data_IF_920302510451
#
_entry.id   IF_920302510451
#
_cell.length_a   1.000
_cell.length_b   1.000
_cell.length_c   1.000
_cell.angle_alpha   90.00
_cell.angle_beta   90.00
_cell.angle_gamma   90.00
#
_symmetry.space_group_name_H-M   'P 1'
#
loop_
_entity.id
_entity.type
_entity.pdbx_description
1 polymer ?
#
# COMPACT_ATOMS: atom_id res chain seq x y z
N UNK A 1 -2.49 15.84 -14.41
CA UNK A 1 -2.33 14.76 -13.94
C UNK A 1 -0.87 14.14 -13.68
N UNK A 2 -0.88 14.01 -12.04
CA UNK A 2 0.43 14.44 -11.47
C UNK A 2 1.37 13.03 -11.95
N UNK A 3 2.33 13.46 -11.85
CA UNK A 3 3.84 12.74 -12.68
C UNK A 3 3.91 11.25 -12.44
N UNK A 4 3.41 11.42 -10.34
CA UNK A 4 3.57 10.29 -9.40
C UNK A 4 2.78 9.00 -10.23
N UNK A 5 1.59 9.96 -10.18
CA UNK A 5 0.32 8.74 -10.59
C UNK A 5 0.88 8.38 -12.18
N UNK A 6 1.53 8.90 -12.85
CA UNK A 6 1.79 8.26 -14.23
C UNK A 6 2.85 7.19 -13.86
N UNK A 7 3.91 7.36 -12.97
CA UNK A 7 4.49 6.09 -12.29
C UNK A 7 4.07 4.98 -11.84
N UNK A 8 2.72 5.11 -11.01
CA UNK A 8 1.97 3.81 -10.72
C UNK A 8 1.21 3.04 -11.82
N UNK A 9 1.22 3.95 -12.74
CA UNK A 9 0.74 3.08 -14.27
C UNK A 9 1.25 2.78 -14.56
N UNK A 10 2.56 2.91 -14.99
CA UNK A 10 4.24 2.93 -16.00
C UNK A 10 4.47 1.56 -14.94
N UNK A 11 4.36 1.38 -14.16
CA UNK A 11 5.32 -0.06 -13.61
C UNK A 11 4.44 -1.02 -14.17
N UNK A 12 3.80 -1.01 -14.82
CA UNK A 12 3.35 -2.10 -14.69
C UNK A 12 4.02 -2.63 -16.57
N UNK A 13 5.14 -2.15 -16.50
CA UNK A 13 6.30 -2.48 -17.57
C UNK A 13 6.25 -4.15 -17.43
N UNK A 14 5.89 -5.21 -17.94
CA UNK A 14 5.92 -6.68 -17.92
C UNK A 14 7.57 -7.42 -16.97
N UNK A 15 7.43 -7.78 -15.74
CA UNK A 15 8.27 -7.95 -15.43
C UNK A 15 9.03 -9.20 -15.92
N UNK A 16 10.19 -9.19 -16.23
CA UNK A 16 11.15 -10.13 -17.00
C UNK A 16 11.61 -11.04 -15.78
N UNK A 17 10.41 -12.13 -15.96
CA UNK A 17 10.90 -13.37 -15.06
C UNK A 17 11.92 -14.36 -15.64
N UNK A 18 12.46 -14.23 -16.88
CA UNK A 18 13.93 -14.94 -17.08
C UNK A 18 14.51 -14.55 -16.46
N UNK A 19 15.14 -13.02 -16.99
CA UNK A 19 15.95 -12.05 -16.25
C UNK A 19 15.88 -12.28 -14.53
N UNK A 20 15.04 -12.34 -13.75
CA UNK A 20 14.56 -12.09 -12.22
C UNK A 20 14.79 -13.21 -11.76
N UNK A 21 15.04 -14.75 -12.70
CA UNK A 21 15.30 -16.19 -11.95
C UNK A 21 16.85 -16.07 -12.31
N UNK A 22 17.37 -15.63 -13.40
CA UNK A 22 18.94 -15.81 -13.67
C UNK A 22 18.87 -14.83 -12.71
N UNK A 23 18.83 -13.52 -12.23
CA UNK A 23 19.26 -12.92 -11.03
C UNK A 23 19.40 -13.33 -9.95
N UNK A 24 18.35 -14.47 -8.98
CA UNK A 24 17.85 -14.83 -7.85
C UNK A 24 19.12 -16.28 -7.95
N UNK A 25 19.20 -16.68 -9.08
CA UNK A 25 20.22 -17.74 -8.84
C UNK A 25 21.65 -17.32 -8.73
N UNK A 26 22.27 -16.19 -9.28
CA UNK A 26 23.10 -15.56 -9.16
C UNK A 26 23.38 -15.11 -7.76
N UNK A 27 22.08 -14.39 -7.22
CA UNK A 27 22.08 -14.28 -5.89
C UNK A 27 22.39 -14.91 -4.67
N UNK A 28 21.81 -16.53 -5.03
CA UNK A 28 21.82 -17.43 -4.37
C UNK A 28 23.52 -18.14 -4.92
N UNK A 29 24.14 -17.74 -5.22
CA UNK A 29 25.22 -18.50 -5.70
C UNK A 29 26.73 -17.34 -4.68
N UNK A 30 26.38 -16.14 -5.01
CA UNK A 30 26.73 -15.33 -3.97
C UNK A 30 26.78 -14.98 -2.78
N UNK A 31 25.32 -15.71 -2.25
CA UNK A 31 25.32 -16.26 -0.96
C UNK A 31 26.17 -17.56 0.00
N UNK A 32 26.85 -18.33 -1.10
CA UNK A 32 27.48 -19.50 -0.62
C UNK A 32 26.38 -20.87 -0.90
N UNK A 33 25.21 -20.69 -1.51
CA UNK A 33 24.24 -21.82 -1.80
C UNK A 33 24.61 -22.54 -3.21
N UNK A 34 23.77 -23.90 -3.29
CA UNK A 34 24.24 -24.45 -4.21
C UNK A 34 22.77 -24.19 -5.02
N UNK A 35 22.45 -23.64 -5.99
CA UNK A 35 21.14 -23.69 -6.88
C UNK A 35 20.92 -25.30 -7.49
N UNK A 36 21.98 -25.74 -7.40
CA UNK A 36 21.30 -27.34 -8.50
C UNK A 36 21.22 -28.46 -7.74
N UNK A 37 21.47 -27.98 -5.96
CA UNK A 37 20.90 -28.97 -4.94
C UNK A 37 19.26 -29.01 -5.23
N UNK A 38 18.83 -30.57 -4.54
CA UNK A 38 17.22 -30.79 -5.07
C UNK A 38 16.25 -29.65 -3.89
N UNK A 39 16.61 -28.89 -2.92
CA UNK A 39 15.83 -28.73 -2.55
C UNK A 39 15.66 -27.02 -2.97
N UNK A 40 16.72 -26.75 -3.91
CA UNK A 40 16.60 -25.27 -4.18
C UNK A 40 17.05 -25.22 -6.00
N UNK A 41 16.70 -26.34 -6.71
CA UNK A 41 16.54 -26.25 -8.03
C UNK A 41 15.86 -25.59 -8.24
N UNK A 42 14.37 -25.23 -7.74
CA UNK A 42 13.32 -24.00 -8.37
C UNK A 42 13.28 -23.27 -7.70
N UNK A 43 14.14 -22.65 -6.57
CA UNK A 43 14.27 -21.87 -5.94
C UNK A 43 14.04 -20.21 -6.83
N UNK A 44 14.76 -20.03 -7.51
CA UNK A 44 15.28 -18.89 -8.51
C UNK A 44 13.86 -18.39 -9.14
N UNK A 45 13.49 -19.34 -9.55
CA UNK A 45 11.96 -18.98 -10.45
C UNK A 45 11.01 -18.69 -9.32
N UNK A 46 10.83 -19.64 -8.58
CA UNK A 46 9.69 -19.10 -7.11
C UNK A 46 9.76 -17.69 -6.65
N UNK A 47 11.23 -17.24 -6.47
CA UNK A 47 12.03 -15.99 -6.39
C UNK A 47 11.08 -14.97 -7.19
N UNK A 48 11.81 -14.89 -8.23
CA UNK A 48 11.28 -14.23 -9.38
C UNK A 48 9.59 -14.13 -9.00
N UNK A 49 8.85 -15.65 -9.29
CA UNK A 49 7.32 -15.47 -9.07
C UNK A 49 6.61 -14.39 -8.44
N UNK A 50 7.09 -14.65 -6.97
CA UNK A 50 6.83 -14.32 -5.83
C UNK A 50 7.19 -12.44 -5.56
N UNK A 51 8.15 -11.83 -6.21
CA UNK A 51 8.68 -10.86 -6.29
C UNK A 51 7.84 -10.37 -7.80
N UNK A 52 7.54 -10.62 -8.72
CA UNK A 52 6.19 -10.44 -9.68
C UNK A 52 5.04 -10.28 -9.04
N UNK A 53 4.65 -11.05 -8.44
CA UNK A 53 3.31 -10.99 -7.71
C UNK A 53 3.16 -9.72 -6.77
N UNK A 54 4.00 -9.74 -5.88
CA UNK A 54 4.14 -8.42 -4.97
C UNK A 54 4.26 -7.15 -5.25
N UNK A 55 5.17 -7.06 -6.59
CA UNK A 55 5.08 -6.20 -7.56
C UNK A 55 3.91 -5.77 -8.71
N UNK A 56 2.84 -6.19 -8.70
CA UNK A 56 2.24 -6.25 -9.88
C UNK A 56 0.71 -6.03 -9.59
N UNK A 57 0.62 -4.51 -9.15
CA UNK A 57 -0.75 -4.17 -8.97
C UNK A 57 -2.18 -4.25 -9.69
N UNK A 58 -3.10 -4.86 -9.21
CA UNK A 58 -4.10 -5.07 -10.25
C UNK A 58 -4.72 -3.56 -10.73
N UNK A 59 -4.86 -3.50 -11.97
CA UNK A 59 -5.38 -2.08 -12.90
C UNK A 59 -7.12 -2.03 -12.28
N UNK A 60 -7.59 -1.23 -12.04
CA UNK A 60 -8.71 -0.43 -11.53
C UNK A 60 -8.99 0.74 -11.97
N UNK A 61 -10.59 0.37 -12.55
CA UNK A 61 -10.94 1.84 -12.84
C UNK A 61 -12.05 2.51 -11.56
N UNK A 62 -11.96 3.14 -10.85
CA UNK A 62 -12.48 4.03 -10.08
C UNK A 62 -14.23 4.16 -10.47
N UNK A 63 -14.94 3.37 -9.53
CA UNK A 63 -16.51 4.21 -9.60
C UNK A 63 -16.95 4.73 -8.29
N UNK A 64 -17.14 5.90 -8.82
CA UNK A 64 -18.15 6.62 -7.93
C UNK A 64 -19.63 6.90 -8.47
N UNK A 65 -20.24 7.50 -7.86
CA UNK A 65 -21.60 7.70 -8.02
C UNK A 65 -21.83 9.36 -7.54
N UNK A 66 -22.78 10.13 -8.05
CA UNK A 66 -23.35 11.21 -7.29
C UNK A 66 -23.95 11.04 -5.99
N UNK A 67 -23.64 12.09 -5.26
CA UNK A 67 -24.21 11.54 -3.57
C UNK A 67 -25.70 12.24 -3.74
N UNK A 68 -26.29 11.88 -4.61
CA UNK A 68 -28.18 12.59 -4.32
C UNK A 68 -28.61 12.52 -3.27
N UNK A 69 -27.98 11.53 -2.26
CA UNK A 69 -29.00 11.10 -0.75
C UNK A 69 -28.31 12.23 0.13
N UNK A 70 -27.24 13.48 -0.10
CA UNK A 70 -26.45 14.44 0.46
C UNK A 70 -26.26 13.91 1.75
N UNK A 71 -25.41 12.48 2.15
CA UNK A 71 -24.17 11.93 3.23
C UNK A 71 -23.35 13.48 3.05
N UNK A 72 -23.08 13.73 4.44
CA UNK A 72 -22.31 14.20 4.83
C UNK A 72 -21.14 14.16 6.17
N UNK A 73 -21.40 12.64 6.80
CA UNK A 73 -20.84 12.03 7.13
C UNK A 73 -19.70 11.71 7.18
N UNK A 74 -18.75 11.37 8.00
CA UNK A 74 -17.79 10.45 7.52
C UNK A 74 -17.47 8.87 6.77
N UNK A 75 -17.25 8.48 5.97
CA UNK A 75 -16.85 7.23 5.44
C UNK A 75 -15.55 6.68 5.84
N UNK A 76 -15.54 5.75 6.23
CA UNK A 76 -14.43 4.81 7.05
C UNK A 76 -14.13 3.56 6.71
N UNK A 77 -13.45 2.88 5.86
CA UNK A 77 -13.14 1.55 5.45
C UNK A 77 -11.81 1.28 6.31
N UNK A 78 -12.39 0.34 7.33
CA UNK A 78 -11.09 0.00 8.38
C UNK A 78 -10.60 -1.54 8.78
N UNK A 79 -9.03 -1.72 8.68
CA UNK A 79 -8.66 -2.93 9.10
C UNK A 79 -8.41 -3.58 7.54
N UNK A 80 -7.74 -2.75 6.30
CA UNK A 80 -7.59 -2.79 5.14
C UNK A 80 -5.99 -3.54 5.35
N UNK A 81 -6.09 -5.12 4.97
CA UNK A 81 -5.01 -5.44 4.97
C UNK A 81 -3.94 -5.44 3.76
N UNK A 82 -2.90 -5.13 3.82
CA UNK A 82 -1.75 -4.86 2.89
C UNK A 82 -0.45 -5.76 2.89
N UNK A 83 0.30 -5.40 1.79
CA UNK A 83 1.57 -6.30 2.02
C UNK A 83 2.55 -5.28 1.04
N UNK A 84 3.83 -4.75 1.23
CA UNK A 84 4.70 -4.61 0.57
C UNK A 84 6.35 -4.33 0.52
N UNK A 85 6.91 -4.12 -0.47
CA UNK A 85 8.18 -4.10 -0.23
C UNK A 85 8.74 -3.08 -0.12
N UNK A 86 9.44 -2.93 1.13
CA UNK A 86 10.48 -1.78 1.59
C UNK A 86 11.50 -1.80 0.36
N UNK A 87 11.54 -0.34 -0.35
CA UNK A 87 12.61 -0.21 -1.05
C UNK A 87 14.10 0.23 -0.90
N UNK A 88 14.44 0.27 0.16
CA UNK A 88 15.60 0.16 0.86
C UNK A 88 16.24 -1.47 0.86
N UNK A 89 15.58 -2.58 0.91
CA UNK A 89 16.23 -3.81 1.18
C UNK A 89 15.26 -4.69 0.57
N UNK A 90 13.89 -4.82 -0.22
CA UNK A 90 13.57 -5.54 -0.79
C UNK A 90 12.81 -6.28 0.22
N UNK A 91 12.90 -5.99 1.65
CA UNK A 91 12.40 -7.28 2.64
C UNK A 91 10.49 -7.20 2.61
N UNK A 92 9.71 -7.90 2.77
CA UNK A 92 8.24 -7.06 3.29
C UNK A 92 8.17 -6.24 3.95
N UNK A 93 7.00 -5.63 4.40
CA UNK A 93 6.03 -4.82 4.98
C UNK A 93 4.66 -5.03 5.03
N UNK A 94 3.76 -5.21 5.89
CA UNK A 94 2.66 -5.37 6.01
C UNK A 94 1.68 -4.95 6.96
N UNK A 95 0.61 -4.82 7.20
CA UNK A 95 -0.15 -4.23 8.48
C UNK A 95 -1.34 -3.73 8.00
N UNK A 96 -2.24 -2.67 8.77
CA UNK A 96 -3.16 -2.93 8.26
C UNK A 96 -3.38 -1.11 7.97
N UNK A 97 -4.70 -0.84 6.67
CA UNK A 97 -4.50 0.34 6.48
C UNK A 97 -6.40 1.05 6.67
N UNK A 98 -6.38 1.97 7.45
CA UNK A 98 -7.79 2.69 7.30
C UNK A 98 -7.74 4.00 6.40
N UNK A 99 -8.76 3.97 5.61
CA UNK A 99 -9.10 5.06 4.59
C UNK A 99 -10.30 5.72 5.03
N UNK A 100 -10.67 6.80 5.25
CA UNK A 100 -11.57 7.39 5.47
C UNK A 100 -11.50 8.43 4.59
N UNK A 101 -12.77 9.14 3.97
CA UNK A 101 -13.27 10.69 3.52
C UNK A 101 -14.71 10.90 4.03
N UNK A 102 -14.69 12.58 4.22
CA UNK A 102 -15.85 13.20 4.16
C UNK A 102 -16.12 13.39 2.64
N UNK A 103 -17.50 12.95 2.33
CA UNK A 103 -18.42 12.98 1.26
C UNK A 103 -18.62 14.71 0.50
N UNK A 104 -17.94 14.92 -0.43
CA UNK A 104 -18.69 15.84 -1.18
C UNK A 104 -19.85 15.57 -2.26
N UNK A 105 -19.61 16.14 -3.72
CA UNK A 105 -20.58 15.62 -4.49
C UNK A 105 -20.73 14.06 -5.18
N UNK A 106 -19.77 13.67 -4.85
CA UNK A 106 -19.45 12.05 -5.27
C UNK A 106 -19.34 11.37 -3.93
N UNK A 107 -19.72 9.98 -3.72
CA UNK A 107 -19.29 9.19 -3.27
C UNK A 107 -18.49 7.68 -3.77
N UNK A 108 -18.14 7.19 -3.30
CA UNK A 108 -16.73 5.76 -3.82
C UNK A 108 -17.55 4.43 -3.59
N UNK A 109 -17.28 3.70 -4.50
CA UNK A 109 -17.38 2.18 -3.97
C UNK A 109 -16.92 1.75 -2.73
N UNK A 110 -17.17 0.70 -1.75
CA UNK A 110 -16.11 0.67 -0.72
C UNK A 110 -15.18 -0.47 -1.42
N UNK A 111 -15.11 -1.15 -1.88
CA UNK A 111 -14.19 -1.73 -2.22
C UNK A 111 -12.74 -1.63 -3.35
N UNK A 112 -13.20 -0.37 -3.60
CA UNK A 112 -12.36 0.81 -4.11
C UNK A 112 -11.39 1.46 -3.63
N UNK A 113 -11.86 1.64 -2.00
CA UNK A 113 -11.04 2.07 -0.92
C UNK A 113 -9.79 0.81 -1.17
N UNK A 114 -10.43 -0.41 -0.82
CA UNK A 114 -9.12 -1.22 -0.40
C UNK A 114 -8.24 -1.46 -1.66
N UNK A 115 -8.74 -1.53 -3.04
CA UNK A 115 -8.26 -1.46 -4.56
C UNK A 115 -7.19 -0.42 -4.54
N UNK A 116 -7.16 1.17 -4.17
CA UNK A 116 -6.48 2.04 -3.85
C UNK A 116 -5.13 1.83 -3.07
N UNK A 117 -5.24 0.92 -1.36
CA UNK A 117 -4.16 0.45 -0.75
C UNK A 117 -3.38 -0.64 -1.49
N UNK A 118 -3.94 -1.55 -2.25
CA UNK A 118 -3.43 -2.29 -3.22
C UNK A 118 -2.41 -1.79 -4.74
N UNK A 119 -3.61 -0.74 -5.01
CA UNK A 119 -2.96 -0.33 -6.11
C UNK A 119 -0.75 0.26 -6.14
N UNK A 120 -0.94 1.04 -4.61
CA UNK A 120 0.02 2.06 -3.86
C UNK A 120 0.69 1.08 -3.50
N UNK A 121 0.53 0.20 -2.42
CA UNK A 121 1.26 -1.03 -2.00
C UNK A 121 2.19 -1.75 -2.62
N UNK A 122 1.71 -2.40 -3.70
CA UNK A 122 2.02 -3.37 -4.69
C UNK A 122 3.03 -2.90 -5.53
N UNK A 123 4.21 -2.09 -4.75
CA UNK A 123 5.15 -1.66 -5.29
C UNK A 123 6.53 -1.34 -4.78
N UNK A 124 7.66 -0.93 -5.19
CA UNK A 124 8.58 -0.12 -4.08
C UNK A 124 8.37 0.52 -3.58
N UNK A 125 8.23 0.85 -1.96
CA UNK A 125 7.74 1.66 -1.17
C UNK A 125 8.62 2.15 0.48
N UNK A 126 8.27 3.14 0.69
CA UNK A 126 8.44 3.51 2.34
C UNK A 126 7.04 4.11 2.48
N UNK A 127 6.69 3.75 3.86
CA UNK A 127 5.05 3.80 4.25
C UNK A 127 4.84 5.13 4.42
N UNK A 128 5.29 6.06 4.50
CA UNK A 128 4.68 7.23 4.63
C UNK A 128 4.45 8.10 3.12
N UNK A 129 5.57 7.78 1.57
CA UNK A 129 5.05 7.52 0.93
C UNK A 129 3.93 7.07 0.56
N UNK A 130 3.56 5.68 0.80
CA UNK A 130 2.73 4.80 0.78
C UNK A 130 0.94 5.67 1.13
N UNK A 131 1.19 5.92 2.25
CA UNK A 131 -0.01 6.94 3.43
C UNK A 131 -0.30 8.12 2.85
N UNK A 132 1.09 8.72 2.19
CA UNK A 132 0.76 10.06 1.76
C UNK A 132 -0.16 9.64 0.19
N UNK A 133 0.57 9.19 -1.14
CA UNK A 133 -0.34 8.53 -2.02
C UNK A 133 -1.72 8.19 -1.95
N UNK A 134 -2.06 7.10 -1.11
CA UNK A 134 -3.38 7.25 -1.03
C UNK A 134 -4.35 8.00 -0.58
N UNK A 135 -4.18 8.68 0.44
CA UNK A 135 -4.85 10.30 0.59
C UNK A 135 -4.96 11.01 -1.03
N UNK A 136 -3.32 10.98 -1.42
CA UNK A 136 -3.99 12.06 -2.18
C UNK A 136 -4.37 11.60 -3.95
N UNK A 137 -4.39 10.20 -4.09
CA UNK A 137 -5.56 9.48 -4.97
C UNK A 137 -6.58 9.77 -4.95
N UNK A 138 -7.33 9.47 -3.79
CA UNK A 138 -8.54 9.71 -2.64
C UNK A 138 -9.14 11.62 -3.34
N UNK A 139 -8.35 12.17 -2.74
CA UNK A 139 -8.75 13.51 -2.82
C UNK A 139 -8.88 13.99 -4.29
N UNK A 140 -8.00 14.11 -5.19
CA UNK A 140 -8.02 14.22 -6.98
C UNK A 140 -8.90 13.63 -7.47
N UNK A 141 -9.21 12.11 -7.05
CA UNK A 141 -10.13 11.31 -7.70
C UNK A 141 -11.77 11.36 -6.86
N UNK A 142 -11.85 11.81 -6.28
CA UNK A 142 -13.50 11.94 -5.93
C UNK A 142 -13.33 13.10 -4.99
N UNK A 143 -12.48 14.40 -5.36
CA UNK A 143 -12.76 15.74 -5.00
C UNK A 143 -14.32 16.03 -3.16
N UNK A 144 -13.24 14.67 -2.53
CA UNK A 144 -14.37 15.06 -0.99
C UNK A 144 -13.50 16.09 -0.33
N UNK A 145 -14.70 16.41 0.62
CA UNK A 145 -14.45 17.46 1.52
C UNK A 145 -13.04 17.54 2.83
N UNK A 146 -12.87 16.33 2.64
CA UNK A 146 -11.41 15.68 3.48
C UNK A 146 -11.47 14.29 3.16
N UNK A 147 -9.45 14.24 3.55
CA UNK A 147 -9.54 12.27 3.14
C UNK A 147 -8.66 12.42 4.72
N UNK A 148 -8.64 11.19 5.47
CA UNK A 148 -7.71 10.35 6.04
C UNK A 148 -7.19 9.09 5.94
N UNK A 149 -5.93 8.97 6.10
CA UNK A 149 -5.21 7.70 6.20
C UNK A 149 -4.62 7.59 7.05
N UNK A 150 -4.69 5.90 8.10
CA UNK A 150 -3.84 5.74 9.01
C UNK A 150 -3.34 4.59 8.33
N UNK A 151 -1.93 4.09 8.91
CA UNK A 151 -1.45 3.04 8.13
C UNK A 151 -0.13 2.41 9.78
N UNK A 152 -0.81 0.94 9.89
CA UNK A 152 0.13 0.33 10.62
C UNK A 152 0.77 -0.69 10.43
N UNK A 153 2.13 -0.65 10.37
CA UNK A 153 2.78 -1.80 9.85
C UNK A 153 3.81 -2.32 10.62
N UNK A 154 4.15 -3.65 10.46
CA UNK A 154 5.66 -4.17 10.89
C UNK A 154 6.55 -4.19 9.43
N UNK A 155 8.09 -3.77 9.91
CA UNK A 155 9.10 -3.93 8.91
C UNK A 155 9.71 -5.07 9.44
N UNK A 156 9.89 -5.52 8.70
CA UNK A 156 10.88 -7.49 8.58
C UNK A 156 12.41 -6.86 8.40
N UNK A 157 12.18 -5.53 7.27
CA UNK A 157 13.92 -4.81 7.42
C UNK A 157 13.96 -4.47 9.02
N UNK A 158 13.45 -3.99 9.82
CA UNK A 158 13.76 -4.35 11.17
C UNK A 158 13.58 -4.93 12.60
N UNK A 159 12.34 -6.15 11.81
CA UNK A 159 12.67 -7.23 12.98
C UNK A 159 13.39 -8.05 12.96
N UNK A 160 13.50 -8.87 11.54
CA UNK A 160 14.50 -10.09 11.23
C UNK A 160 16.06 -9.80 11.18
N UNK A 161 16.47 -8.55 11.39
CA UNK A 161 17.94 -8.10 10.75
C UNK A 161 18.08 -6.53 11.63
N UNK A 162 19.23 -6.01 11.55
CA UNK A 162 19.59 -4.58 11.96
C UNK A 162 19.53 -4.49 13.32
N UNK A 163 18.62 -3.58 13.62
CA UNK A 163 17.89 -3.51 15.22
C UNK A 163 16.84 -4.41 15.60
N UNK A 164 16.86 -5.43 15.27
CA UNK A 164 15.89 -6.60 15.13
C UNK A 164 14.64 -6.47 16.74
N UNK A 165 14.05 -5.82 16.31
CA UNK A 165 13.00 -5.55 17.04
C UNK A 165 11.02 -5.56 16.73
N UNK A 166 11.34 -7.10 16.78
CA UNK A 166 10.03 -8.05 16.64
C UNK A 166 8.65 -7.24 17.15
N UNK A 167 7.72 -7.23 16.50
CA UNK A 167 6.35 -6.71 17.01
C UNK A 167 6.48 -5.35 16.90
N UNK A 168 7.46 -4.36 16.89
CA UNK A 168 7.11 -3.04 16.25
C UNK A 168 6.65 -2.60 15.22
N UNK A 169 5.26 -1.94 15.55
CA UNK A 169 4.50 -1.57 14.75
C UNK A 169 4.66 0.08 14.46
N UNK A 170 4.93 0.52 12.95
CA UNK A 170 4.74 1.73 12.83
C UNK A 170 3.55 2.49 12.25
N UNK A 171 3.47 3.39 12.83
CA UNK A 171 2.44 4.28 12.33
C UNK A 171 2.90 5.63 11.17
N UNK A 172 2.02 5.85 10.32
CA UNK A 172 1.93 6.77 9.52
C UNK A 172 0.40 7.83 8.91
N UNK A 173 0.38 8.98 8.92
CA UNK A 173 -0.90 9.23 8.63
C UNK A 173 -0.91 10.46 7.86
N UNK A 174 -1.64 10.55 6.46
CA UNK A 174 -1.97 11.67 5.89
C UNK A 174 -3.52 11.76 5.77
N UNK A 175 -3.41 13.35 6.70
CA UNK A 175 -5.24 14.12 6.40
C UNK A 175 -4.76 15.14 5.79
N UNK A 176 -6.52 15.46 5.04
CA UNK A 176 -6.43 16.47 3.36
C UNK A 176 -7.92 17.57 4.25
N UNK A 177 -7.64 18.01 3.36
CA UNK A 177 -9.19 19.06 3.49
C UNK A 177 -9.37 18.98 5.31
N UNK A 178 -10.94 19.01 5.37
CA UNK A 178 -11.30 19.42 6.45
C UNK A 178 -11.02 17.92 7.66
N UNK A 179 -10.58 16.86 7.31
CA UNK A 179 -10.17 16.06 7.27
C UNK A 179 -8.91 16.15 8.80
N UNK A 180 -7.63 17.03 8.20
CA UNK A 180 -7.06 18.16 8.77
C UNK A 180 -7.09 19.46 9.25
N UNK A 181 -8.37 20.21 8.80
CA UNK A 181 -8.00 21.41 9.36
C UNK A 181 -9.27 21.52 10.13
N UNK A 182 -10.47 20.45 10.02
CA UNK A 182 -11.13 21.00 11.02
C UNK A 182 -10.58 20.21 12.85
N UNK A 183 -10.59 20.46 13.48
CA UNK A 183 -9.78 19.98 14.74
C UNK A 183 -11.23 18.75 15.13
N UNK A 184 -12.57 18.81 15.01
CA UNK A 184 -13.27 17.87 15.54
C UNK A 184 -13.22 16.65 14.45
N UNK A 185 -13.60 16.94 13.08
CA UNK A 185 -13.33 16.18 12.00
C UNK A 185 -12.35 15.05 12.38
N UNK A 186 -11.03 15.89 12.52
CA UNK A 186 -9.95 15.29 12.80
C UNK A 186 -9.89 14.04 13.80
N UNK A 187 -10.29 14.77 15.25
CA UNK A 187 -10.60 13.72 16.47
C UNK A 187 -11.65 12.35 15.78
N UNK A 188 -12.35 12.65 15.61
CA UNK A 188 -13.35 11.71 14.99
C UNK A 188 -12.99 10.65 14.32
N UNK A 189 -12.10 11.09 13.08
CA UNK A 189 -11.61 10.45 12.24
C UNK A 189 -10.49 9.49 12.97
N UNK A 190 -9.51 9.83 13.48
CA UNK A 190 -8.48 9.08 14.48
C UNK A 190 -9.41 8.00 15.72
N UNK A 191 -10.43 8.64 16.13
CA UNK A 191 -10.97 8.09 16.73
C UNK A 191 -12.13 6.81 16.59
N UNK A 192 -12.02 6.74 15.27
CA UNK A 192 -12.95 5.97 14.17
C UNK A 192 -11.52 4.94 14.09
N UNK A 193 -10.20 5.27 13.60
CA UNK A 193 -9.20 4.33 13.25
C UNK A 193 -8.87 4.13 14.19
N UNK A 194 -8.93 4.43 15.18
CA UNK A 194 -8.27 3.45 16.72
C UNK A 194 -8.87 2.66 17.51
N UNK A 195 -10.33 2.14 16.73
CA UNK A 195 -11.13 1.23 17.39
C UNK A 195 -10.76 0.06 16.75
N UNK A 196 -9.74 -0.42 17.96
CA UNK A 196 -9.85 -2.49 17.28
C UNK A 196 -10.65 -2.85 16.81
N UNK A 197 -10.86 -4.05 16.09
CA UNK A 197 -11.36 -4.81 15.03
C UNK A 197 -11.49 -6.31 16.27
#
# INVERSE_FOLDING_TARGET
MNPALLHAVQSANGVDLERAEDAARELLLALGEDPDRDGLRETPGRIAKAYAELLSPEPFSPTTFPNDEGYDELVIARGIQFNSLCEHHLLPFGGVAHVGYLPGDRIIGLSKLGRVVDLFARRLQVQERLTSEIAAWIDEHLEPKGVGVVIEAEHLCMSLRGVQKPGTLTATSALRGLVRDDPRTRQEFLALAARQT
#
